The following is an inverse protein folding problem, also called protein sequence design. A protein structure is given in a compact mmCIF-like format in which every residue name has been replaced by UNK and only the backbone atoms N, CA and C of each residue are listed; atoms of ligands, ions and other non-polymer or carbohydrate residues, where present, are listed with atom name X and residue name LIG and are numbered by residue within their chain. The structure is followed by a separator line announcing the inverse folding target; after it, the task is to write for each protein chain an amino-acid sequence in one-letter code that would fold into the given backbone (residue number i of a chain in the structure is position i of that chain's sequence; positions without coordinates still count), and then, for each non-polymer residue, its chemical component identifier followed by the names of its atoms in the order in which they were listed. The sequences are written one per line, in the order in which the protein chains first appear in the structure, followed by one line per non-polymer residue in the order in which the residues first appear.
data_IF_456610271224
#
_entry.id   IF_456610271224
#
_cell.length_a   1.000
_cell.length_b   1.000
_cell.length_c   1.000
_cell.angle_alpha   90.00
_cell.angle_beta   90.00
_cell.angle_gamma   90.00
#
_symmetry.space_group_name_H-M   'P 1'
#
loop_
_entity.id
_entity.type
_entity.pdbx_description
1 polymer ?
#
# COMPACT_ATOMS: atom_id res chain seq x y z
N UNK A 1 17.59 4.46 -18.78
CA UNK A 1 17.76 5.32 -17.66
C UNK A 1 17.15 6.98 -18.68
N UNK A 2 16.61 7.29 -17.90
CA UNK A 2 15.64 7.89 -18.85
C UNK A 2 16.01 9.41 -18.68
N UNK A 3 16.75 9.84 -18.84
CA UNK A 3 17.16 10.95 -18.92
C UNK A 3 16.94 12.72 -19.98
N UNK A 4 15.95 12.11 -20.90
CA UNK A 4 14.53 13.41 -21.90
C UNK A 4 14.04 13.39 -21.11
N UNK A 5 13.31 12.80 -19.98
CA UNK A 5 12.24 12.52 -18.89
C UNK A 5 12.66 13.39 -17.59
N UNK A 6 13.66 13.46 -16.91
CA UNK A 6 14.53 14.13 -16.25
C UNK A 6 14.45 13.05 -15.15
N UNK A 7 14.54 11.90 -14.63
CA UNK A 7 14.92 10.65 -14.17
C UNK A 7 13.24 10.24 -13.45
N UNK A 8 11.94 10.26 -13.98
CA UNK A 8 10.87 10.03 -13.58
C UNK A 8 10.98 9.11 -12.74
N UNK A 9 9.44 9.00 -11.62
CA UNK A 9 9.11 8.04 -11.20
C UNK A 9 9.12 6.54 -11.62
N UNK A 10 8.42 6.47 -12.67
CA UNK A 10 7.72 5.82 -13.61
C UNK A 10 8.74 4.87 -14.37
N UNK A 11 10.15 5.53 -14.33
CA UNK A 11 11.18 4.67 -15.21
C UNK A 11 11.17 3.39 -14.73
N UNK A 12 11.10 2.77 -13.28
CA UNK A 12 11.27 1.80 -12.44
C UNK A 12 10.55 0.92 -13.31
N UNK A 13 9.19 1.03 -13.66
CA UNK A 13 8.03 0.02 -14.56
C UNK A 13 8.36 -0.13 -15.50
N UNK A 14 9.80 0.31 -16.37
CA UNK A 14 10.27 -0.29 -17.57
C UNK A 14 11.63 -1.34 -17.55
N UNK A 15 11.22 -2.40 -17.16
CA UNK A 15 12.31 -3.37 -16.88
C UNK A 15 13.36 -3.78 -18.17
N UNK A 16 14.39 -3.46 -18.09
CA UNK A 16 16.01 -3.64 -18.85
C UNK A 16 16.32 -5.15 -18.60
N UNK A 17 16.64 -5.83 -17.42
CA UNK A 17 16.69 -6.97 -16.93
C UNK A 17 16.58 -7.26 -15.93
N UNK A 18 17.34 -8.33 -15.39
CA UNK A 18 16.86 -8.86 -13.75
C UNK A 18 17.71 -8.70 -13.19
N UNK A 19 19.21 -8.09 -13.43
CA UNK A 19 20.17 -7.46 -12.30
C UNK A 19 19.36 -6.25 -11.23
N UNK A 20 19.67 -7.05 -10.26
CA UNK A 20 19.57 -6.19 -8.84
C UNK A 20 20.81 -5.01 -8.92
N UNK A 21 20.90 -4.08 -9.86
CA UNK A 21 21.23 -2.45 -9.39
C UNK A 21 20.22 -1.77 -10.46
N UNK A 22 19.98 -0.52 -9.17
CA UNK A 22 19.00 0.42 -9.37
C UNK A 22 19.76 1.37 -9.31
N UNK A 23 18.63 2.45 -9.17
CA UNK A 23 18.89 4.05 -8.30
C UNK A 23 18.65 3.91 -6.84
N UNK A 24 18.71 2.79 -5.97
CA UNK A 24 18.40 2.27 -4.72
C UNK A 24 19.60 1.23 -4.29
N UNK A 25 20.21 1.09 -5.22
CA UNK A 25 21.14 0.43 -4.74
C UNK A 25 22.27 -1.21 -5.80
N UNK A 26 22.65 -1.53 -5.50
CA UNK A 26 23.30 -2.78 -6.02
C UNK A 26 22.48 -4.32 -5.12
N UNK A 27 23.11 -5.08 -5.62
CA UNK A 27 22.44 -6.42 -5.25
C UNK A 27 23.05 -6.64 -3.50
N UNK A 28 23.70 -6.32 -2.98
CA UNK A 28 24.96 -6.38 -1.88
C UNK A 28 24.07 -5.18 -0.83
N UNK A 29 24.24 -4.35 -0.93
CA UNK A 29 23.44 -3.08 -0.27
C UNK A 29 21.84 -3.46 -0.36
N UNK A 30 21.28 -4.56 -1.21
CA UNK A 30 19.91 -5.14 -0.80
C UNK A 30 19.85 -6.21 0.41
N UNK A 31 20.75 -6.81 0.04
CA UNK A 31 21.09 -7.84 0.56
C UNK A 31 21.48 -8.02 2.20
N UNK A 32 21.61 -6.80 2.46
CA UNK A 32 22.21 -5.91 3.85
C UNK A 32 20.76 -5.69 4.33
N UNK A 33 20.24 -4.58 3.37
CA UNK A 33 19.29 -4.17 4.01
C UNK A 33 17.77 -5.69 4.12
N UNK A 34 18.04 -6.76 3.58
CA UNK A 34 17.07 -7.37 3.84
C UNK A 34 17.89 -8.05 5.52
N UNK A 35 18.66 -8.60 5.53
CA UNK A 35 19.31 -9.04 6.78
C UNK A 35 19.09 -8.45 7.93
N UNK A 36 18.80 -6.79 7.86
CA UNK A 36 19.21 -6.15 8.81
C UNK A 36 17.43 -5.77 9.10
N UNK A 37 16.66 -5.56 8.37
CA UNK A 37 15.42 -5.61 8.34
C UNK A 37 14.66 -6.89 8.81
N UNK A 38 15.18 -8.10 8.81
CA UNK A 38 14.43 -9.37 9.13
C UNK A 38 14.97 -9.65 10.58
N UNK A 39 15.93 -8.79 10.96
CA UNK A 39 16.66 -9.35 12.10
C UNK A 39 15.84 -8.61 13.62
N UNK A 40 15.21 -7.26 12.87
CA UNK A 40 14.46 -6.27 13.73
C UNK A 40 12.75 -6.80 13.64
N UNK A 41 12.29 -8.13 13.02
CA UNK A 41 11.21 -8.53 12.39
C UNK A 41 10.56 -7.38 11.58
N UNK A 42 10.90 -7.17 10.85
CA UNK A 42 10.75 -6.24 9.82
C UNK A 42 10.59 -6.82 8.33
N UNK A 43 9.79 -7.35 7.83
CA UNK A 43 9.20 -7.71 6.50
C UNK A 43 9.69 -6.79 5.03
N UNK A 44 10.22 -7.34 4.53
CA UNK A 44 10.48 -6.40 2.53
C UNK A 44 9.54 -7.30 1.96
N UNK A 45 8.73 -6.80 1.49
CA UNK A 45 8.23 -7.13 0.16
C UNK A 45 8.68 -6.33 -1.15
N UNK A 46 8.76 -7.33 -2.06
CA UNK A 46 9.54 -6.62 -3.71
C UNK A 46 8.44 -6.45 -4.43
N UNK A 47 8.64 -5.53 -4.86
CA UNK A 47 7.26 -4.85 -5.94
C UNK A 47 8.26 -5.77 -8.01
N UNK A 48 7.36 -6.73 -8.09
CA UNK A 48 7.82 -7.65 -9.12
C UNK A 48 7.10 -7.04 -10.66
N UNK A 49 7.48 -6.34 -11.37
CA UNK A 49 7.31 -5.61 -12.93
C UNK A 49 8.03 -7.23 -13.63
N UNK A 50 6.93 -7.66 -14.02
CA UNK A 50 6.76 -9.17 -14.61
C UNK A 50 5.81 -9.03 -15.85
N UNK A 51 4.93 -8.13 -16.10
CA UNK A 51 3.71 -8.65 -17.23
C UNK A 51 4.57 -8.06 -18.46
N UNK A 52 5.42 -6.94 -18.07
CA UNK A 52 5.96 -6.07 -19.77
C UNK A 52 7.29 -5.74 -19.68
N UNK A 53 8.18 -5.29 -20.40
CA UNK A 53 9.70 -4.65 -20.21
C UNK A 53 9.54 -3.69 -20.68
N UNK A 54 10.27 -2.68 -21.21
CA UNK A 54 10.41 -1.31 -21.44
C UNK A 54 9.27 -0.83 -22.93
N UNK A 55 8.68 0.21 -22.60
CA UNK A 55 8.51 0.60 -23.90
C UNK A 55 9.36 1.05 -25.07
N UNK A 56 9.70 2.36 -25.77
CA UNK A 56 10.35 2.72 -26.70
C UNK A 56 10.85 4.22 -26.23
N UNK A 57 11.97 4.85 -25.30
CA UNK A 57 12.24 5.60 -25.08
C UNK A 57 13.12 5.98 -26.12
N UNK A 58 14.36 7.24 -26.33
CA UNK A 58 15.49 7.63 -26.71
C UNK A 58 16.26 7.05 -26.14
N UNK A 59 16.61 6.64 -24.81
CA UNK A 59 17.39 6.26 -24.22
C UNK A 59 17.01 4.29 -24.24
N UNK A 60 18.61 3.52 -24.30
CA UNK A 60 18.08 2.53 -24.60
C UNK A 60 19.31 1.33 -23.60
N UNK A 61 19.98 2.11 -22.98
CA UNK A 61 20.66 1.63 -21.18
C UNK A 61 19.80 1.56 -19.63
N UNK A 62 19.81 0.71 -19.17
CA UNK A 62 19.23 0.68 -18.17
C UNK A 62 20.34 1.16 -17.24
N UNK A 63 19.79 0.61 -15.75
CA UNK A 63 20.64 1.54 -14.72
C UNK A 63 21.64 0.23 -14.45
N UNK A 64 21.47 -0.85 -14.67
CA UNK A 64 22.72 -1.58 -14.63
C UNK A 64 23.69 -2.00 -15.63
N UNK A 65 23.41 -0.91 -16.67
CA UNK A 65 23.85 -1.22 -18.12
C UNK A 65 23.61 -2.08 -19.43
N UNK A 66 22.83 -2.87 -18.69
CA UNK A 66 21.85 -3.70 -19.73
C UNK A 66 21.25 -3.05 -20.89
N UNK A 67 21.42 -3.52 -22.68
CA UNK A 67 21.00 -2.39 -23.57
C UNK A 67 19.75 -3.20 -24.12
N UNK A 68 18.71 -2.54 -24.87
CA UNK A 68 17.96 -3.63 -25.54
C UNK A 68 17.67 -2.67 -26.94
N UNK A 69 17.03 -3.62 -27.90
CA UNK A 69 16.61 -2.92 -29.29
C UNK A 69 14.76 -2.94 -29.46
N UNK A 70 14.07 -1.82 -28.79
CA UNK A 70 12.77 -1.81 -28.66
C UNK A 70 12.02 -2.44 -29.54
N UNK A 71 12.19 -1.75 -30.60
CA UNK A 71 11.61 -2.42 -32.17
C UNK A 71 11.96 -4.08 -32.27
N UNK A 72 12.56 -4.70 -31.85
CA UNK A 72 12.75 -6.12 -31.96
C UNK A 72 12.46 -7.05 -31.30
N UNK A 73 12.24 -6.32 -30.31
CA UNK A 73 11.69 -6.89 -28.68
C UNK A 73 12.86 -7.81 -27.91
N UNK A 74 14.10 -7.06 -27.80
CA UNK A 74 15.13 -7.91 -27.67
C UNK A 74 15.98 -7.38 -26.52
N UNK A 75 15.95 -7.70 -25.42
CA UNK A 75 16.26 -7.29 -24.16
C UNK A 75 17.65 -8.92 -23.83
N UNK A 76 18.64 -8.62 -23.94
CA UNK A 76 20.06 -10.33 -24.04
C UNK A 76 20.45 -9.75 -22.92
N UNK A 77 20.08 -9.44 -21.62
CA UNK A 77 20.57 -9.16 -20.37
C UNK A 77 19.40 -10.05 -19.66
N UNK A 78 18.03 -10.44 -20.34
CA UNK A 78 17.76 -11.99 -19.49
C UNK A 78 17.99 -13.17 -19.79
N UNK A 79 17.57 -13.68 -20.88
CA UNK A 79 17.57 -13.30 -22.65
C UNK A 79 16.44 -12.92 -23.06
N UNK A 80 15.33 -11.91 -23.01
CA UNK A 80 14.38 -12.08 -24.25
C UNK A 80 14.41 -11.96 -25.76
N UNK A 81 13.58 -11.98 -26.93
CA UNK A 81 13.65 -12.36 -27.89
C UNK A 81 11.62 -11.80 -28.24
N UNK A 82 12.03 -11.71 -29.55
CA UNK A 82 10.32 -11.35 -30.40
C UNK A 82 9.29 -12.73 -29.74
N UNK A 83 9.78 -14.12 -29.93
CA UNK A 83 8.75 -15.36 -29.81
C UNK A 83 8.91 -15.22 -28.04
N UNK A 84 9.29 -14.38 -27.11
CA UNK A 84 9.17 -14.63 -25.89
C UNK A 84 7.97 -13.47 -25.25
N UNK A 85 7.19 -12.56 -26.85
CA UNK A 85 6.14 -11.62 -26.38
C UNK A 85 5.19 -11.89 -27.04
N UNK A 86 3.82 -11.45 -26.10
CA UNK A 86 2.97 -11.64 -27.10
C UNK A 86 2.35 -10.98 -28.84
N UNK A 87 2.05 -12.01 -29.21
CA UNK A 87 1.56 -11.51 -30.99
C UNK A 87 0.47 -12.17 -31.24
N UNK A 88 -0.15 -11.55 -32.25
CA UNK A 88 0.26 -10.27 -32.96
C UNK A 88 0.37 -9.20 -32.30
N UNK A 89 1.51 -8.09 -32.58
CA UNK A 89 1.27 -7.05 -32.16
C UNK A 89 0.29 -6.01 -31.55
N UNK A 90 -0.59 -5.64 -30.51
CA UNK A 90 -1.09 -4.95 -30.21
C UNK A 90 -1.02 -4.36 -29.14
N UNK A 91 -1.85 -2.85 -29.33
CA UNK A 91 -1.38 -1.75 -27.78
C UNK A 91 -2.99 -1.83 -27.58
N UNK A 92 -3.46 -1.83 -25.98
CA UNK A 92 -4.54 -1.27 -25.62
C UNK A 92 -5.10 -0.41 -25.64
N UNK A 93 -6.60 -0.45 -25.62
CA UNK A 93 -7.14 0.65 -25.91
C UNK A 93 -8.25 0.50 -24.88
N UNK A 94 -8.59 1.84 -24.89
CA UNK A 94 -10.00 2.11 -23.82
C UNK A 94 -11.34 1.48 -23.89
N UNK A 95 -11.51 0.94 -24.65
CA UNK A 95 -12.45 0.14 -24.82
C UNK A 95 -12.84 -1.77 -24.70
N UNK A 96 -10.97 -1.70 -24.70
CA UNK A 96 -10.44 -3.29 -24.30
C UNK A 96 -10.84 -3.64 -23.33
N UNK A 97 -11.13 -3.01 -22.32
CA UNK A 97 -11.36 -2.77 -20.69
C UNK A 97 -13.16 -3.05 -20.51
N UNK A 98 -13.43 -2.61 -21.38
CA UNK A 98 -14.96 -2.80 -21.50
C UNK A 98 -15.71 -4.45 -21.49
N UNK A 99 -14.87 -4.39 -22.88
CA UNK A 99 -15.24 -5.68 -23.75
C UNK A 99 -14.39 -6.48 -23.72
N UNK A 100 -13.22 -6.89 -24.03
CA UNK A 100 -12.27 -7.88 -24.29
C UNK A 100 -10.75 -7.82 -23.23
N UNK A 101 -11.37 -8.86 -22.40
CA UNK A 101 -10.46 -9.61 -21.64
C UNK A 101 -8.95 -9.80 -22.02
N UNK A 102 -9.32 -10.67 -23.46
CA UNK A 102 -8.34 -10.88 -23.92
C UNK A 102 -6.86 -10.00 -24.32
N UNK A 103 -7.22 -8.88 -25.05
CA UNK A 103 -6.72 -7.49 -25.61
C UNK A 103 -6.38 -6.99 -24.21
N UNK A 104 -6.64 -6.86 -23.15
CA UNK A 104 -6.44 -6.40 -22.02
C UNK A 104 -5.47 -7.36 -21.47
N UNK A 105 -5.05 -8.65 -21.67
CA UNK A 105 -3.66 -9.91 -21.15
C UNK A 105 -2.49 -9.71 -21.86
N UNK A 106 -2.73 -8.93 -23.26
CA UNK A 106 -2.52 -10.03 -24.43
C UNK A 106 -1.60 -8.75 -25.09
N UNK A 107 -2.22 -7.15 -24.80
CA UNK A 107 -1.64 -6.25 -26.06
C UNK A 107 -0.86 -5.28 -25.04
N UNK A 108 0.11 -4.25 -25.02
CA UNK A 108 0.74 -4.12 -24.41
C UNK A 108 0.08 -3.07 -23.95
N UNK A 109 0.29 -2.44 -23.04
CA UNK A 109 -0.48 -1.33 -21.66
C UNK A 109 0.76 -0.50 -22.37
N UNK A 110 -0.14 0.85 -22.83
CA UNK A 110 0.54 1.85 -23.31
C UNK A 110 1.74 1.72 -24.10
N UNK A 111 2.00 0.71 -24.47
CA UNK A 111 3.36 0.44 -25.61
C UNK A 111 4.40 -0.16 -24.91
N UNK A 112 4.38 -0.44 -23.60
CA UNK A 112 5.41 -1.45 -22.87
C UNK A 112 5.12 -3.03 -23.49
N UNK A 113 6.55 -3.74 -24.07
CA UNK A 113 6.57 -4.81 -24.11
C UNK A 113 6.01 -5.81 -23.73
N UNK A 114 4.58 -6.63 -23.93
CA UNK A 114 4.10 -7.56 -23.27
C UNK A 114 4.55 -8.95 -22.84
N UNK A 115 5.02 -9.29 -21.88
CA UNK A 115 6.20 -10.63 -22.04
C UNK A 115 4.68 -11.73 -22.57
N UNK A 116 4.86 -13.00 -23.00
CA UNK A 116 3.71 -14.31 -22.92
C UNK A 116 4.23 -15.10 -22.14
N UNK A 117 3.44 -14.51 -20.66
CA UNK A 117 3.81 -15.76 -19.22
C UNK A 117 3.44 -17.10 -19.93
N UNK A 118 2.74 -17.44 -20.85
CA UNK A 118 2.49 -18.80 -21.02
C UNK A 118 3.48 -19.55 -22.05
N UNK A 119 4.80 -18.91 -22.07
CA UNK A 119 5.88 -19.32 -22.80
C UNK A 119 6.70 -19.95 -21.40
N UNK A 120 7.04 -20.90 -21.56
CA UNK A 120 8.28 -21.75 -20.94
C UNK A 120 9.56 -20.79 -20.66
N UNK A 121 9.91 -20.35 -21.04
CA UNK A 121 11.29 -19.49 -21.15
C UNK A 121 11.12 -18.42 -20.18
N UNK A 122 9.85 -17.79 -20.41
CA UNK A 122 9.07 -16.58 -19.69
C UNK A 122 8.95 -16.82 -18.08
N UNK A 123 8.48 -17.87 -18.16
CA UNK A 123 7.75 -18.27 -16.65
C UNK A 123 9.43 -18.85 -15.95
N UNK A 124 10.23 -19.46 -16.69
CA UNK A 124 11.58 -19.85 -15.86
C UNK A 124 12.36 -18.20 -15.62
N UNK A 125 12.36 -17.73 -16.56
CA UNK A 125 12.91 -16.56 -16.01
C UNK A 125 12.60 -15.50 -15.23
N UNK A 126 11.18 -15.60 -14.44
CA UNK A 126 10.30 -14.67 -13.86
C UNK A 126 10.60 -15.37 -12.75
N UNK A 127 10.35 -17.02 -12.19
CA UNK A 127 10.10 -17.85 -11.02
C UNK A 127 11.82 -17.80 -10.76
N UNK A 128 12.80 -17.78 -11.64
CA UNK A 128 14.45 -17.76 -11.10
C UNK A 128 14.84 -16.24 -10.34
N UNK A 129 13.78 -14.98 -10.73
CA UNK A 129 14.29 -14.07 -10.53
C UNK A 129 13.90 -13.70 -8.72
N UNK A 130 12.37 -14.48 -8.85
CA UNK A 130 11.40 -14.35 -7.81
C UNK A 130 12.25 -15.46 -6.55
N UNK A 131 12.89 -16.82 -7.07
CA UNK A 131 13.36 -17.69 -5.82
C UNK A 131 15.20 -17.24 -5.63
N UNK A 132 15.19 -16.06 -6.74
CA UNK A 132 16.85 -15.73 -6.08
C UNK A 132 16.44 -14.49 -4.88
N UNK A 133 15.18 -13.71 -5.21
CA UNK A 133 14.42 -12.51 -4.23
C UNK A 133 14.55 -13.07 -2.75
N UNK A 134 13.82 -14.90 -3.12
CA UNK A 134 13.58 -15.38 -1.30
C UNK A 134 14.34 -15.74 -0.78
N UNK A 135 15.47 -16.38 -1.43
CA UNK A 135 16.78 -16.92 -1.22
C UNK A 135 17.90 -15.82 -0.36
N UNK A 136 17.47 -14.53 -1.00
CA UNK A 136 18.08 -13.24 -0.09
C UNK A 136 17.33 -13.02 1.13
N UNK A 137 15.99 -13.21 0.90
CA UNK A 137 15.52 -12.84 2.47
C UNK A 137 14.24 -11.98 2.10
N UNK A 138 13.50 -12.12 1.08
CA UNK A 138 12.33 -11.11 0.58
C UNK A 138 11.06 -12.01 1.12
N UNK A 139 9.94 -11.46 1.88
CA UNK A 139 8.94 -12.24 2.77
C UNK A 139 7.45 -12.46 1.75
N UNK A 140 7.75 -11.25 0.47
CA UNK A 140 6.63 -11.69 -0.37
C UNK A 140 6.74 -10.75 -2.14
N UNK A 141 6.06 -10.64 -2.09
CA UNK A 141 5.34 -9.33 -3.90
C UNK A 141 4.29 -9.03 -3.91
N UNK A 142 4.55 -7.74 -4.31
CA UNK A 142 3.35 -6.64 -4.50
C UNK A 142 3.66 -7.45 -6.43
N UNK A 143 2.61 -7.86 -7.12
CA UNK A 143 2.85 -8.33 -8.38
C UNK A 143 1.99 -7.15 -9.14
N UNK A 144 2.76 -6.15 -9.81
CA UNK A 144 2.50 -5.13 -10.48
C UNK A 144 1.84 -5.40 -11.80
N UNK A 145 0.97 -5.05 -11.91
CA UNK A 145 -0.05 -4.94 -13.43
C UNK A 145 -0.65 -6.32 -13.45
N UNK A 146 -1.64 -6.84 -12.55
CA UNK A 146 -1.28 -8.16 -12.14
C UNK A 146 -2.87 -8.40 -13.09
N UNK A 147 -3.84 -7.13 -13.43
CA UNK A 147 -4.74 -7.51 -14.47
C UNK A 147 -4.58 -7.75 -15.65
N UNK A 148 -3.27 -7.40 -16.07
CA UNK A 148 -2.95 -7.85 -17.56
C UNK A 148 -2.42 -8.64 -17.89
N UNK A 149 -2.06 -9.73 -16.62
CA UNK A 149 -1.94 -11.03 -16.97
C UNK A 149 -2.66 -11.85 -16.59
N UNK A 150 -2.70 -13.25 -17.41
CA UNK A 150 -3.96 -14.80 -17.05
C UNK A 150 -3.07 -15.27 -15.87
N UNK A 151 -4.59 -15.15 -14.79
CA UNK A 151 -4.84 -15.71 -13.78
C UNK A 151 -3.98 -17.17 -13.95
N UNK A 152 -4.50 -18.22 -14.96
CA UNK A 152 -3.75 -18.86 -14.85
C UNK A 152 -2.07 -19.55 -15.16
N UNK A 153 -1.45 -18.43 -15.63
CA UNK A 153 -0.20 -18.00 -16.24
C UNK A 153 0.34 -17.78 -14.68
N UNK A 154 0.36 -16.67 -13.72
CA UNK A 154 0.58 -16.64 -12.72
C UNK A 154 0.36 -17.71 -11.38
N UNK A 155 -0.58 -18.41 -11.53
CA UNK A 155 -0.55 -19.79 -10.86
C UNK A 155 0.48 -20.80 -10.61
N UNK A 156 1.00 -20.83 -12.10
CA UNK A 156 1.90 -21.76 -12.70
C UNK A 156 3.29 -21.19 -11.77
N UNK A 157 3.69 -19.76 -12.10
CA UNK A 157 4.42 -18.57 -11.97
C UNK A 157 4.81 -19.20 -10.06
N UNK A 158 3.38 -18.56 -9.49
CA UNK A 158 3.39 -18.65 -8.27
C UNK A 158 3.62 -20.46 -7.23
N UNK A 159 3.28 -21.35 -8.15
CA UNK A 159 3.74 -22.84 -7.24
C UNK A 159 4.39 -23.50 -8.04
N UNK A 160 5.62 -22.66 -8.31
CA UNK A 160 7.14 -22.89 -8.64
C UNK A 160 7.83 -22.39 -7.65
N UNK A 161 7.48 -21.31 -6.49
CA UNK A 161 8.04 -19.80 -5.82
C UNK A 161 8.60 -21.08 -4.94
N UNK A 162 10.31 -20.73 -4.32
CA UNK A 162 10.47 -21.44 -2.87
C UNK A 162 9.53 -21.06 -1.61
N UNK A 163 9.95 -21.68 -0.70
CA UNK A 163 9.07 -21.20 0.58
C UNK A 163 10.07 -20.20 0.81
N UNK A 164 10.22 -19.61 1.91
CA UNK A 164 10.35 -18.39 2.66
C UNK A 164 11.94 -18.79 3.06
N UNK A 165 12.91 -18.64 3.29
CA UNK A 165 14.50 -18.72 3.90
C UNK A 165 14.70 -18.61 5.34
N UNK A 166 14.66 -19.65 5.83
CA UNK A 166 14.60 -19.79 7.27
C UNK A 166 15.46 -19.17 8.08
N UNK A 167 16.73 -18.83 7.53
CA UNK A 167 18.26 -18.26 7.60
C UNK A 167 17.77 -16.97 8.40
N UNK A 168 16.33 -16.22 7.35
CA UNK A 168 15.60 -14.91 7.51
C UNK A 168 14.64 -14.45 8.64
N UNK A 169 14.67 -15.46 9.53
CA UNK A 169 13.82 -16.15 10.73
C UNK A 169 12.32 -16.39 10.38
N UNK A 170 12.25 -16.92 8.91
CA UNK A 170 10.66 -17.41 8.71
C UNK A 170 10.68 -18.65 8.97
N UNK A 171 9.26 -18.80 9.66
CA UNK A 171 9.14 -20.53 9.89
C UNK A 171 9.24 -21.13 8.95
N UNK A 172 9.45 -22.56 9.26
CA UNK A 172 9.70 -23.38 8.20
C UNK A 172 7.70 -24.00 7.43
N UNK A 173 8.85 -24.23 5.65
CA UNK A 173 7.53 -24.12 4.97
C UNK A 173 6.48 -23.11 4.81
N UNK A 174 6.82 -21.73 5.51
CA UNK A 174 6.26 -20.30 4.95
C UNK A 174 6.40 -20.24 4.04
N UNK A 175 5.23 -19.61 2.96
CA UNK A 175 5.19 -19.33 1.24
C UNK A 175 5.38 -17.84 1.45
N UNK A 176 5.76 -17.31 0.39
CA UNK A 176 6.20 -15.88 -0.18
C UNK A 176 4.41 -15.24 0.17
N UNK A 177 4.09 -14.20 0.93
CA UNK A 177 2.83 -13.28 0.73
C UNK A 177 2.92 -12.85 -0.71
N UNK A 178 2.00 -13.37 -1.43
CA UNK A 178 1.44 -12.63 -2.49
C UNK A 178 0.25 -11.67 -2.88
N UNK A 179 0.14 -10.20 -3.19
CA UNK A 179 -0.82 -9.38 -3.59
C UNK A 179 -0.56 -8.47 -4.77
N UNK A 180 -1.64 -8.82 -5.57
CA UNK A 180 -2.01 -8.54 -7.09
C UNK A 180 -2.56 -7.45 -6.82
N UNK A 181 -1.64 -6.61 -7.51
CA UNK A 181 -2.45 -4.70 -8.89
C UNK A 181 -3.35 -5.26 -9.26
N UNK A 182 -4.77 -5.37 -9.29
CA UNK A 182 -5.79 -5.69 -10.03
C UNK A 182 -7.07 -4.29 -9.59
N UNK A 183 -6.58 -3.12 -10.70
CA UNK A 183 -7.70 -2.05 -10.21
C UNK A 183 -8.83 -2.20 -10.86
N UNK A 184 -10.10 -2.82 -9.86
CA UNK A 184 -11.14 -3.07 -10.12
C UNK A 184 -12.15 -2.27 -9.48
N UNK A 185 -12.53 -1.33 -10.13
CA UNK A 185 -13.84 -0.46 -9.63
C UNK A 185 -15.23 -1.10 -10.16
N UNK A 186 -15.39 -2.17 -11.06
CA UNK A 186 -16.62 -2.60 -11.60
C UNK A 186 -16.84 -2.06 -12.81
N UNK A 187 -17.69 -3.02 -13.88
CA UNK A 187 -17.45 -2.38 -15.00
C UNK A 187 -17.11 -2.96 -16.38
N UNK A 188 -15.94 -3.64 -15.50
CA UNK A 188 -14.85 -3.73 -16.89
C UNK A 188 -14.89 -5.54 -17.37
N UNK A 189 -14.44 -5.98 -18.09
CA UNK A 189 -14.06 -7.28 -18.36
C UNK A 189 -13.57 -7.98 -17.95
N UNK A 190 -12.52 -7.27 -17.00
CA UNK A 190 -11.78 -8.27 -15.70
C UNK A 190 -12.15 -7.78 -14.32
N UNK A 191 -12.48 -8.69 -14.04
CA UNK A 191 -12.56 -9.01 -11.94
C UNK A 191 -11.20 -9.23 -11.42
N UNK A 192 -11.47 -8.74 -10.06
CA UNK A 192 -10.70 -9.02 -9.23
C UNK A 192 -10.65 -10.35 -8.89
N UNK A 193 -11.62 -10.83 -8.95
CA UNK A 193 -12.40 -12.17 -7.69
C UNK A 193 -11.73 -13.06 -8.82
N UNK A 194 -10.94 -12.93 -10.22
CA UNK A 194 -10.27 -14.18 -11.20
C UNK A 194 -8.86 -14.08 -10.29
N UNK A 195 -8.45 -13.55 -9.40
CA UNK A 195 -7.21 -13.52 -8.67
C UNK A 195 -7.46 -14.16 -7.56
N UNK A 196 -8.08 -13.71 -6.79
CA UNK A 196 -8.27 -13.98 -5.05
C UNK A 196 -7.69 -15.36 -4.93
N UNK A 197 -8.64 -16.54 -5.60
CA UNK A 197 -8.11 -17.66 -5.45
C UNK A 197 -6.36 -18.26 -5.42
N UNK A 198 -5.66 -16.97 -5.98
CA UNK A 198 -3.64 -17.44 -6.39
C UNK A 198 -3.03 -16.19 -5.08
N UNK A 199 -3.96 -15.42 -4.53
CA UNK A 199 -3.20 -14.11 -3.67
C UNK A 199 -4.51 -13.43 -3.01
N UNK A 200 -3.65 -12.35 -2.33
CA UNK A 200 -4.19 -11.27 -1.82
C UNK A 200 -4.49 -10.30 -3.64
N UNK A 201 -5.45 -9.33 -3.33
CA UNK A 201 -5.44 -8.40 -4.02
C UNK A 201 -5.33 -6.57 -3.85
N UNK A 202 -4.84 -5.86 -4.16
CA UNK A 202 -5.00 -4.32 -3.62
C UNK A 202 -6.82 -3.90 -3.94
N UNK A 203 -7.29 -4.02 -2.89
CA UNK A 203 -8.61 -3.53 -2.84
C UNK A 203 -8.91 -1.49 -3.57
N UNK A 204 -8.63 -1.54 -4.68
CA UNK A 204 -8.68 0.15 -5.05
C UNK A 204 -10.11 1.19 -4.32
N UNK A 205 -11.19 0.07 -4.38
CA UNK A 205 -12.23 0.68 -3.79
C UNK A 205 -12.35 1.46 -2.16
N UNK A 206 -11.73 0.62 -1.66
CA UNK A 206 -11.12 1.24 -0.40
C UNK A 206 -10.58 2.49 -0.22
N UNK A 207 -9.43 2.53 -1.22
CA UNK A 207 -9.26 4.27 -1.19
C UNK A 207 -10.26 5.02 -1.71
N UNK A 208 -11.03 4.70 -2.82
CA UNK A 208 -12.22 5.60 -3.34
C UNK A 208 -13.13 6.06 -2.72
N UNK A 209 -13.50 4.86 -1.68
CA UNK A 209 -14.87 5.06 -0.73
C UNK A 209 -14.78 5.75 0.30
N UNK A 210 -13.42 5.35 1.06
CA UNK A 210 -12.59 6.02 2.27
C UNK A 210 -12.67 7.52 1.80
N UNK A 211 -11.91 8.12 1.20
CA UNK A 211 -12.06 9.01 0.30
C UNK A 211 -13.05 10.22 0.24
N UNK A 212 -14.16 9.47 -0.64
CA UNK A 212 -15.44 10.08 -0.76
C UNK A 212 -16.28 10.00 0.88
N UNK A 213 -15.85 9.45 1.47
CA UNK A 213 -16.70 9.38 3.02
C UNK A 213 -15.79 10.74 3.80
N UNK A 214 -14.50 10.75 4.07
CA UNK A 214 -13.86 11.55 4.72
C UNK A 214 -13.37 12.60 4.38
N UNK A 215 -14.07 13.27 2.98
CA UNK A 215 -13.82 14.50 2.51
C UNK A 215 -15.85 15.18 2.97
N UNK A 216 -16.43 14.25 2.96
CA UNK A 216 -17.73 14.80 2.98
C UNK A 216 -18.62 14.31 2.17
N UNK A 217 -19.05 13.91 1.26
CA UNK A 217 -19.55 13.58 0.09
C UNK A 217 -20.28 12.20 0.67
N UNK A 218 -19.89 11.71 1.60
CA UNK A 218 -20.30 10.47 2.44
C UNK A 218 -20.58 10.58 4.21
N UNK A 219 -21.64 10.16 4.32
CA UNK A 219 -21.80 10.24 5.77
C UNK A 219 -21.01 9.33 6.78
N UNK A 220 -20.26 9.39 7.45
CA UNK A 220 -19.04 8.68 8.04
C UNK A 220 -19.91 7.31 8.78
N UNK A 221 -21.39 7.40 9.46
CA UNK A 221 -22.24 6.80 9.92
C UNK A 221 -22.76 5.62 9.17
N UNK A 222 -22.33 5.63 7.77
CA UNK A 222 -22.38 4.36 6.75
C UNK A 222 -21.37 3.21 6.81
N UNK A 223 -20.28 3.96 7.54
CA UNK A 223 -19.44 3.05 7.45
C UNK A 223 -19.51 1.72 8.94
N UNK A 224 -20.86 1.74 10.00
CA UNK A 224 -21.35 0.63 10.18
C UNK A 224 -21.12 -0.53 9.44
N UNK A 225 -21.33 -0.60 8.05
CA UNK A 225 -21.66 -1.90 7.69
C UNK A 225 -19.98 -1.65 6.67
N UNK A 226 -19.10 -1.21 7.07
CA UNK A 226 -17.98 -1.34 6.25
C UNK A 226 -17.23 -2.99 6.03
N UNK A 227 -16.90 -3.14 4.68
CA UNK A 227 -16.25 -4.20 4.42
C UNK A 227 -17.39 -5.14 2.94
N UNK A 228 -17.39 -6.25 2.89
CA UNK A 228 -17.95 -6.75 1.68
C UNK A 228 -19.24 -6.38 1.36
N UNK A 229 -20.22 -5.91 2.41
CA UNK A 229 -21.35 -5.48 2.24
C UNK A 229 -21.37 -4.20 1.52
N UNK A 230 -20.27 -3.30 1.17
CA UNK A 230 -20.19 -2.13 0.20
C UNK A 230 -19.11 -2.60 -0.97
N UNK A 231 -19.97 -3.83 -1.38
CA UNK A 231 -19.19 -4.62 -2.69
C UNK A 231 -17.61 -4.42 -2.90
N UNK A 232 -17.23 -4.66 -1.36
CA UNK A 232 -15.40 -5.15 -1.28
C UNK A 232 -15.01 -6.13 -1.57
N UNK A 233 -13.71 -7.05 -1.76
CA UNK A 233 -13.32 -8.69 -1.42
C UNK A 233 -13.41 -8.93 -0.03
N UNK A 234 -13.38 -10.21 -0.01
CA UNK A 234 -13.46 -10.98 1.72
C UNK A 234 -11.98 -10.28 2.79
N UNK A 235 -12.16 -10.12 3.69
CA UNK A 235 -11.26 -9.74 4.32
C UNK A 235 -9.80 -10.36 4.17
N UNK A 236 -9.78 -11.56 4.12
CA UNK A 236 -8.53 -12.33 3.97
C UNK A 236 -8.00 -12.35 2.54
N UNK A 237 -8.70 -11.77 1.38
CA UNK A 237 -8.22 -11.81 0.29
C UNK A 237 -7.70 -10.26 -0.13
N UNK A 238 -7.81 -9.36 0.69
CA UNK A 238 -7.60 -7.55 0.65
C UNK A 238 -6.49 -7.58 1.14
N UNK A 239 -5.65 -6.43 0.39
CA UNK A 239 -4.78 -5.87 0.57
C UNK A 239 -5.59 -4.39 0.30
N UNK A 240 -5.37 -3.40 1.41
CA UNK A 240 -5.89 -2.16 1.88
C UNK A 240 -5.54 -1.06 1.67
N UNK A 241 -5.46 0.02 1.32
CA UNK A 241 -5.16 1.46 1.23
C UNK A 241 -5.44 2.46 1.04
N UNK A 242 -5.58 3.62 1.38
CA UNK A 242 -6.01 5.15 1.12
C UNK A 242 -5.76 5.76 -0.47
N UNK A 243 -4.37 5.47 -0.33
CA UNK A 243 -3.29 6.59 -1.49
C UNK A 243 -2.69 5.06 -1.41
N UNK A 244 -1.90 5.21 -3.16
CA UNK A 244 -0.47 4.50 -3.53
C UNK A 244 0.00 5.42 -4.53
N UNK A 245 1.20 5.10 -5.02
CA UNK A 245 2.46 5.96 -5.71
C UNK A 245 1.72 6.42 -7.10
N UNK A 246 0.50 5.58 -7.60
CA UNK A 246 -0.12 6.17 -8.88
C UNK A 246 -1.02 7.11 -8.32
N UNK A 247 -1.86 6.79 -7.65
CA UNK A 247 -3.26 7.35 -7.48
C UNK A 247 -3.23 8.42 -6.74
N UNK A 248 -1.98 8.46 -5.69
CA UNK A 248 -1.47 9.77 -5.50
C UNK A 248 -1.03 11.24 -6.44
N UNK A 249 -0.73 10.67 -7.75
CA UNK A 249 -0.66 11.45 -8.74
C UNK A 249 -2.12 11.53 -9.77
N UNK A 250 -2.59 10.76 -9.46
CA UNK A 250 -4.35 10.35 -10.45
C UNK A 250 -4.11 9.69 -11.32
N UNK A 251 -2.78 9.12 -11.49
CA UNK A 251 -2.44 7.90 -12.41
C UNK A 251 -3.67 6.46 -11.91
N UNK A 252 -3.37 5.46 -12.27
CA UNK A 252 -3.91 3.83 -12.64
C UNK A 252 -5.22 3.94 -12.60
N UNK A 253 -5.84 4.92 -12.61
CA UNK A 253 -7.52 4.64 -12.76
C UNK A 253 -7.83 5.57 -10.88
N UNK A 254 -8.74 5.79 -10.94
CA UNK A 254 -9.50 6.27 -9.87
C UNK A 254 -9.18 7.40 -9.16
N UNK A 255 -8.66 8.01 -9.77
CA UNK A 255 -8.24 9.27 -9.14
C UNK A 255 -9.10 10.34 -8.45
N UNK A 256 -8.83 11.20 -7.70
CA UNK A 256 -9.86 11.82 -6.67
C UNK A 256 -9.41 11.14 -4.86
N UNK A 257 -8.40 10.85 -4.81
CA UNK A 257 -7.91 9.51 -3.33
C UNK A 257 -7.61 11.20 -2.62
N UNK A 258 -8.22 10.32 -0.96
CA UNK A 258 -6.67 11.62 0.19
C UNK A 258 -5.55 11.05 -0.45
N UNK A 259 -4.48 12.24 -0.07
CA UNK A 259 -3.08 11.83 0.33
C UNK A 259 -2.54 12.74 1.24
N UNK A 260 -1.24 12.87 1.24
CA UNK A 260 -0.61 13.87 2.14
C UNK A 260 -1.07 15.27 2.06
N UNK A 261 -1.38 15.65 0.53
CA UNK A 261 -1.90 16.85 0.68
C UNK A 261 -3.08 17.65 1.19
N UNK A 262 -3.86 16.14 1.44
CA UNK A 262 -5.36 16.58 2.52
C UNK A 262 -4.90 16.13 3.60
N UNK A 263 -4.11 16.89 4.46
CA UNK A 263 -3.60 16.08 5.81
C UNK A 263 -4.52 15.77 6.71
N UNK A 264 -5.12 16.65 7.24
CA UNK A 264 -6.57 16.28 8.49
C UNK A 264 -7.95 14.78 7.77
N UNK A 265 -8.35 15.20 6.51
CA UNK A 265 -9.29 13.89 6.24
C UNK A 265 -8.41 12.67 5.93
N UNK A 266 -7.40 13.02 5.45
CA UNK A 266 -6.49 11.83 4.98
C UNK A 266 -5.86 10.76 6.30
N UNK A 267 -5.32 11.88 7.63
CA UNK A 267 -5.23 10.80 8.46
C UNK A 267 -6.23 10.36 9.06
N UNK A 268 -7.66 11.18 9.07
CA UNK A 268 -8.98 10.73 9.14
C UNK A 268 -9.29 9.27 8.67
N UNK A 269 -9.09 8.91 7.20
CA UNK A 269 -9.31 7.91 6.23
C UNK A 269 -7.87 6.42 7.02
N UNK A 270 -7.01 7.14 7.10
CA UNK A 270 -5.68 6.00 7.53
C UNK A 270 -5.95 5.33 9.18
N UNK A 271 -6.58 6.59 9.90
CA UNK A 271 -6.83 6.32 11.07
C UNK A 271 -8.18 4.83 11.36
N UNK A 272 -9.26 5.37 10.60
CA UNK A 272 -10.47 4.23 10.37
C UNK A 272 -9.87 3.05 9.72
N UNK A 273 -8.87 3.17 8.51
CA UNK A 273 -8.42 2.18 8.31
C UNK A 273 -7.64 0.81 8.86
N UNK A 274 -6.89 1.71 9.73
CA UNK A 274 -6.41 0.82 10.82
C UNK A 274 -6.85 0.26 12.12
N UNK A 275 -7.85 1.03 12.25
CA UNK A 275 -8.60 0.82 13.61
C UNK A 275 -9.74 0.02 13.35
N UNK A 276 -9.78 -0.07 11.72
CA UNK A 276 -11.42 -1.11 11.50
C UNK A 276 -10.64 -3.06 11.30
N UNK A 277 -10.71 -3.63 11.36
CA UNK A 277 -10.38 -5.09 11.46
C UNK A 277 -9.96 -5.66 9.76
N UNK A 278 -11.01 -4.87 8.86
CA UNK A 278 -10.99 -5.10 7.53
C UNK A 278 -9.56 -5.27 6.71
N UNK A 279 -9.44 -6.16 6.08
CA UNK A 279 -8.09 -6.22 4.91
C UNK A 279 -6.83 -6.34 5.76
N UNK A 280 -5.55 -6.35 4.68
CA UNK A 280 -4.32 -5.93 5.97
C UNK A 280 -4.01 -4.20 5.07
N UNK A 281 -3.69 -3.81 6.19
CA UNK A 281 -3.36 -2.12 5.44
C UNK A 281 -2.03 -1.62 5.55
N UNK A 282 -2.10 -1.06 4.28
CA UNK A 282 -0.57 -0.63 3.57
C UNK A 282 -0.92 0.68 3.86
N UNK A 283 0.10 1.44 4.08
CA UNK A 283 0.48 2.97 4.43
C UNK A 283 1.46 3.35 3.28
N UNK A 284 1.51 4.55 2.58
CA UNK A 284 1.93 5.18 2.12
C UNK A 284 3.00 6.01 2.17
N UNK A 285 4.47 5.74 1.77
CA UNK A 285 5.51 7.10 2.13
C UNK A 285 5.82 7.35 1.69
N UNK A 286 5.92 8.78 0.55
CA UNK A 286 5.90 9.48 -0.41
C UNK A 286 7.27 10.50 -0.19
N UNK A 287 7.30 10.48 -1.84
CA UNK A 287 8.16 12.23 -1.85
C UNK A 287 7.69 13.44 -1.91
N UNK A 288 7.58 14.50 -1.50
CA UNK A 288 6.76 15.37 -2.12
C UNK A 288 7.31 15.88 -3.59
N UNK A 289 5.99 16.44 -4.20
CA UNK A 289 6.04 16.67 -5.64
C UNK A 289 4.80 17.66 -5.97
N UNK A 290 5.85 18.90 -7.08
CA UNK A 290 4.99 19.44 -7.55
C UNK A 290 3.97 18.74 -8.86
N UNK A 291 4.57 17.99 -9.86
CA UNK A 291 4.04 16.83 -11.08
C UNK A 291 3.84 16.06 -10.85
N UNK A 292 3.40 15.27 -11.91
CA UNK A 292 3.25 13.89 -11.63
C UNK A 292 4.17 12.96 -12.06
N UNK A 293 5.07 13.53 -12.93
CA UNK A 293 5.93 12.68 -13.45
C UNK A 293 7.25 12.48 -12.89
N UNK A 294 7.32 13.74 -11.96
CA UNK A 294 8.98 13.85 -11.20
C UNK A 294 9.34 12.41 -10.33
N UNK A 295 10.37 12.03 -10.50
CA UNK A 295 11.31 11.38 -9.87
C UNK A 295 11.49 11.98 -8.48
N UNK A 296 11.73 10.65 -7.63
CA UNK A 296 12.30 11.55 -5.86
C UNK A 296 13.35 12.34 -5.98
N UNK A 297 13.64 12.90 -5.02
CA UNK A 297 14.67 13.66 -4.60
C UNK A 297 16.25 13.45 -5.27
N UNK A 298 17.03 13.93 -6.09
CA UNK A 298 17.91 13.59 -6.46
C UNK A 298 18.90 14.24 -6.86
N UNK A 299 20.67 14.54 -6.74
CA UNK A 299 21.15 15.01 -7.06
C UNK A 299 21.60 15.82 -8.73
N UNK A 300 22.48 16.65 -8.87
CA UNK A 300 22.76 16.33 -10.48
C UNK A 300 23.19 15.43 -11.33
N UNK A 301 23.65 14.37 -10.43
CA UNK A 301 24.41 12.93 -11.39
C UNK A 301 23.02 11.88 -10.87
N UNK A 302 21.76 12.29 -11.17
CA UNK A 302 20.20 11.82 -11.04
C UNK A 302 20.12 10.41 -9.94
N UNK A 303 21.55 10.93 -8.58
CA UNK A 303 21.33 9.69 -7.46
C UNK A 303 20.36 10.54 -6.64
N UNK A 304 19.85 9.12 -5.80
CA UNK A 304 18.44 9.95 -4.97
C UNK A 304 18.98 10.36 -4.22
N UNK A 305 18.64 11.66 -3.12
CA UNK A 305 19.28 12.03 -1.90
C UNK A 305 18.36 11.25 -1.05
N UNK A 306 19.17 10.55 0.15
CA UNK A 306 18.77 9.97 1.03
C UNK A 306 17.52 10.97 1.85
N UNK A 307 16.83 10.32 2.84
CA UNK A 307 15.84 10.92 3.67
C UNK A 307 16.70 11.32 4.88
N UNK A 308 16.58 12.62 5.60
CA UNK A 308 17.20 13.13 6.82
C UNK A 308 15.97 12.83 7.69
N UNK A 309 16.70 12.59 8.70
CA UNK A 309 15.68 12.51 9.82
C UNK A 309 15.98 14.21 10.72
N UNK A 310 14.83 15.01 11.00
CA UNK A 310 15.19 15.95 11.84
C UNK A 310 14.92 15.58 12.82
N UNK A 311 14.91 16.87 14.16
CA UNK A 311 14.90 16.84 15.32
C UNK A 311 13.43 16.57 16.06
N UNK A 312 12.88 16.63 15.26
CA UNK A 312 11.26 16.04 15.61
C UNK A 312 10.63 14.64 14.96
N UNK A 313 11.40 14.29 14.64
CA UNK A 313 11.39 12.76 14.17
C UNK A 313 10.69 12.81 12.39
N UNK A 314 10.34 14.04 12.12
CA UNK A 314 9.91 14.27 10.40
C UNK A 314 10.83 14.21 9.45
N UNK A 315 10.93 13.64 8.45
CA UNK A 315 11.89 13.70 7.25
C UNK A 315 12.31 15.01 6.80
N UNK A 316 13.63 15.30 6.20
CA UNK A 316 13.89 16.63 5.45
C UNK A 316 14.17 16.02 4.59
N UNK A 317 15.01 16.57 3.33
CA UNK A 317 15.05 16.33 2.02
C UNK A 317 13.97 15.98 0.65
N UNK A 318 12.98 16.82 0.88
CA UNK A 318 11.81 16.50 0.14
C UNK A 318 10.88 14.81 0.28
N UNK A 319 11.53 14.46 2.00
CA UNK A 319 10.49 13.13 1.74
C UNK A 319 9.66 13.06 2.84
N UNK A 320 8.04 12.71 2.57
CA UNK A 320 7.14 13.79 2.95
C UNK A 320 6.74 11.88 4.46
N UNK A 321 7.21 11.14 4.59
CA UNK A 321 7.56 10.13 5.67
C UNK A 321 5.69 10.06 6.18
N UNK A 322 4.72 9.94 5.24
CA UNK A 322 3.48 9.89 6.20
C UNK A 322 3.76 8.53 7.61
N UNK A 323 4.19 7.82 7.36
CA UNK A 323 4.65 6.58 8.48
C UNK A 323 5.04 7.05 9.51
N UNK A 324 5.54 8.24 9.73
CA UNK A 324 6.34 9.13 10.97
C UNK A 324 5.60 10.23 11.23
N UNK A 325 4.36 10.32 10.91
CA UNK A 325 3.24 11.25 11.75
C UNK A 325 2.73 10.56 12.98
N UNK A 326 2.64 11.30 13.68
CA UNK A 326 2.33 10.70 15.46
C UNK A 326 1.31 10.09 15.30
N UNK A 327 0.26 10.63 14.44
CA UNK A 327 -1.39 9.77 14.03
C UNK A 327 -1.10 8.64 13.56
N UNK A 328 -0.10 8.75 12.63
CA UNK A 328 -0.13 7.24 11.11
C UNK A 328 0.70 6.04 12.34
N UNK A 329 1.89 6.54 12.80
CA UNK A 329 2.84 5.66 13.77
C UNK A 329 1.47 5.03 14.76
N UNK A 330 1.00 5.94 15.64
CA UNK A 330 0.14 5.76 16.54
C UNK A 330 -0.94 4.58 16.60
N UNK A 331 -1.23 5.26 15.26
CA UNK A 331 -2.75 3.91 14.98
C UNK A 331 -2.19 2.70 14.45
N UNK A 332 -0.89 2.63 14.19
CA UNK A 332 -0.41 1.20 14.19
C UNK A 332 -0.02 0.24 15.50
N UNK A 333 0.27 1.32 16.30
CA UNK A 333 0.25 0.95 18.02
C UNK A 333 -1.33 0.49 18.21
N UNK A 334 -2.20 1.36 17.92
CA UNK A 334 -3.81 1.04 18.56
C UNK A 334 -3.87 -0.36 17.42
N UNK A 335 -3.79 -0.62 16.53
CA UNK A 335 -3.99 -1.92 15.73
C UNK A 335 -3.34 -2.95 16.59
N UNK A 336 -1.87 -2.67 16.50
CA UNK A 336 -1.41 -3.69 17.46
C UNK A 336 -1.96 -4.08 18.54
N UNK A 337 -2.36 -3.24 19.54
CA UNK A 337 -2.84 -3.28 20.65
C UNK A 337 -4.21 -3.97 20.81
N UNK A 338 -5.43 -3.13 19.70
CA UNK A 338 -6.36 -4.13 19.38
C UNK A 338 -6.17 -6.05 18.72
N UNK A 339 -5.11 -5.78 18.06
CA UNK A 339 -5.10 -7.64 17.77
C UNK A 339 -5.76 -7.97 17.24
N UNK A 340 -6.52 -8.96 16.75
CA UNK A 340 -7.39 -9.93 15.84
C UNK A 340 -8.76 -9.77 16.91
N UNK A 341 -9.36 -8.78 17.58
CA UNK A 341 -10.63 -8.45 17.61
C UNK A 341 -11.08 -8.00 17.45
N UNK A 342 -12.39 -8.40 17.14
CA UNK A 342 -13.71 -7.18 15.90
C UNK A 342 -14.13 -6.09 16.46
N UNK A 343 -14.94 -5.67 15.91
CA UNK A 343 -15.71 -4.59 15.98
C UNK A 343 -16.90 -4.96 16.84
N UNK A 344 -16.98 -3.74 18.16
CA UNK A 344 -18.57 -3.62 18.96
C UNK A 344 -18.50 -2.57 19.25
N UNK A 345 -19.69 -2.46 19.84
CA UNK A 345 -20.18 -1.03 20.72
C UNK A 345 -19.74 0.46 19.46
N UNK A 346 -20.54 -0.14 18.10
CA UNK A 346 -20.92 1.04 17.41
C UNK A 346 -21.84 1.96 17.71
N UNK A 347 -21.19 3.31 17.72
CA UNK A 347 -22.33 4.36 17.81
C UNK A 347 -21.90 5.63 16.50
N UNK A 348 -23.04 6.25 16.55
CA UNK A 348 -22.85 7.39 15.71
C UNK A 348 -24.26 7.99 15.93
N UNK A 349 -24.02 9.64 15.52
CA UNK A 349 -25.24 10.37 15.68
C UNK A 349 -25.72 10.56 14.83
N UNK A 350 -26.10 9.97 13.76
CA UNK A 350 -27.42 9.93 12.83
C UNK A 350 -26.30 11.05 11.62
N UNK A 351 -24.83 11.15 11.82
CA UNK A 351 -24.41 12.15 10.50
C UNK A 351 -22.91 11.29 10.00
N UNK A 352 -22.20 12.48 10.71
CA UNK A 352 -20.48 12.20 10.49
C UNK A 352 -19.70 12.14 11.60
N UNK A 353 -20.29 11.74 13.13
CA UNK A 353 -19.46 11.57 14.10
C UNK A 353 -19.92 10.41 14.37
N UNK A 354 -18.64 9.25 14.73
CA UNK A 354 -18.59 7.82 14.93
C UNK A 354 -17.83 7.34 16.04
N UNK A 355 -17.98 6.19 16.72
CA UNK A 355 -17.15 5.75 17.11
C UNK A 355 -17.25 4.08 17.24
N UNK A 356 -16.17 3.52 17.75
CA UNK A 356 -16.82 2.01 18.09
C UNK A 356 -15.12 1.61 18.70
N UNK A 357 -15.37 0.46 19.24
CA UNK A 357 -14.49 -0.72 20.00
C UNK A 357 -13.88 -1.32 19.40
N UNK A 358 -12.60 -1.90 19.98
CA UNK A 358 -12.24 -3.19 19.46
C UNK A 358 -11.87 -3.64 20.20
N UNK A 359 -12.84 -5.06 20.61
CA UNK A 359 -13.15 -5.69 21.74
C UNK A 359 -13.08 -4.82 23.16
N UNK A 360 -12.25 -5.12 23.71
CA UNK A 360 -11.81 -4.58 25.49
C UNK A 360 -10.94 -3.84 25.18
N UNK A 361 -10.02 -3.96 24.04
CA UNK A 361 -8.85 -3.45 23.96
C UNK A 361 -8.56 -2.16 23.33
N UNK A 362 -9.24 -1.17 22.18
CA UNK A 362 -8.97 -0.20 21.75
C UNK A 362 -10.30 0.65 21.32
N UNK A 363 -10.28 1.66 21.89
CA UNK A 363 -11.30 2.78 21.36
C UNK A 363 -10.93 3.76 20.78
N UNK A 364 -12.09 4.23 19.96
CA UNK A 364 -11.68 5.62 18.47
C UNK A 364 -12.99 6.21 18.58
N UNK A 365 -12.77 7.08 18.28
CA UNK A 365 -13.78 8.58 17.98
C UNK A 365 -13.63 9.55 16.55
N UNK A 366 -14.71 9.60 15.72
CA UNK A 366 -14.58 10.48 14.78
C UNK A 366 -15.43 11.91 14.98
N UNK A 367 -14.96 13.10 14.61
CA UNK A 367 -16.02 13.85 14.32
C UNK A 367 -15.57 14.75 13.05
N UNK A 368 -16.50 14.22 11.70
CA UNK A 368 -16.54 15.28 10.78
C UNK A 368 -17.64 16.07 10.49
N UNK A 369 -18.63 16.73 11.54
CA UNK A 369 -19.38 17.46 11.42
C UNK A 369 -18.69 18.79 11.62
N UNK A 370 -20.23 19.66 11.48
CA UNK A 370 -19.26 21.16 11.34
C UNK A 370 -19.26 21.67 13.01
N UNK A 371 -19.98 20.40 14.02
CA UNK A 371 -20.11 20.72 15.70
C UNK A 371 -19.54 19.96 16.48
N UNK A 372 -19.38 20.59 17.71
CA UNK A 372 -18.09 19.10 18.72
C UNK A 372 -18.77 18.08 18.49
N UNK A 373 -17.83 16.95 18.69
CA UNK A 373 -18.47 15.76 19.53
C UNK A 373 -18.00 16.15 21.03
N UNK A 374 -19.20 15.65 22.19
CA UNK A 374 -19.46 15.73 23.17
C UNK A 374 -20.49 14.91 24.23
N UNK A 375 -20.14 13.51 24.07
CA UNK A 375 -21.26 12.29 24.48
C UNK A 375 -20.39 11.84 25.69
N UNK A 376 -20.65 11.11 26.66
CA UNK A 376 -20.57 9.88 27.24
C UNK A 376 -20.85 8.78 26.52
N UNK A 377 -19.61 7.99 25.83
CA UNK A 377 -19.62 7.04 25.34
C UNK A 377 -18.88 5.50 26.02
N UNK A 378 -18.96 4.57 25.72
CA UNK A 378 -18.99 2.97 25.91
C UNK A 378 -17.93 2.72 25.04
N UNK A 379 -16.52 2.76 25.83
CA UNK A 379 -15.38 2.73 25.45
C UNK A 379 -14.67 1.29 25.41
N UNK A 380 -15.35 0.36 26.53
CA UNK A 380 -14.88 -1.42 26.21
C UNK A 380 -13.73 -1.36 27.38
N UNK A 381 -13.27 -0.53 27.50
CA UNK A 381 -11.70 -0.20 28.31
C UNK A 381 -11.75 -0.76 29.36
N UNK A 382 -11.18 -0.95 30.56
CA UNK A 382 -11.17 -1.11 31.79
C UNK A 382 -10.39 0.08 31.96
N UNK A 383 -11.33 0.32 33.67
CA UNK A 383 -11.22 1.54 34.14
C UNK A 383 -9.78 2.35 34.24
N UNK A 384 -9.28 3.53 34.08
CA UNK A 384 -8.15 3.86 33.99
C UNK A 384 -8.17 5.14 33.32
N UNK A 385 -7.33 6.33 33.03
CA UNK A 385 -6.37 6.96 32.32
C UNK A 385 -5.80 6.62 31.31
N UNK A 386 -6.19 7.35 29.95
CA UNK A 386 -5.58 6.91 28.86
C UNK A 386 -5.25 8.32 28.05
N UNK A 387 -4.06 8.30 27.38
CA UNK A 387 -3.84 9.26 26.90
C UNK A 387 -4.11 8.83 25.22
N UNK A 388 -4.74 10.27 24.64
CA UNK A 388 -5.09 10.08 23.12
C UNK A 388 -3.70 10.48 22.77
N UNK A 389 -3.90 9.22 21.59
CA UNK A 389 -2.24 9.16 20.60
C UNK A 389 -2.61 9.92 19.68
N UNK A 390 -3.89 10.13 19.66
CA UNK A 390 -3.97 11.39 18.42
C UNK A 390 -3.27 12.74 18.79
N UNK A 391 -3.57 13.35 19.68
CA UNK A 391 -3.11 14.57 19.87
C UNK A 391 -2.07 14.45 20.55
N UNK A 392 -1.26 13.26 21.20
CA UNK A 392 0.01 13.45 21.62
C UNK A 392 0.80 12.28 22.48
N UNK A 393 1.76 12.16 22.74
CA UNK A 393 2.57 11.07 23.73
C UNK A 393 1.91 10.98 24.61
N UNK A 394 2.53 9.61 25.22
CA UNK A 394 2.46 9.28 26.62
C UNK A 394 4.04 9.43 27.29
N UNK A 395 4.61 10.36 28.37
CA UNK A 395 6.05 10.53 28.48
C UNK A 395 5.48 10.38 30.37
N UNK A 396 6.12 8.66 30.51
CA UNK A 396 6.40 8.65 31.74
C UNK A 396 4.30 7.74 32.27
N UNK A 397 4.20 8.93 33.22
CA UNK A 397 2.98 8.30 33.73
C UNK A 397 1.52 9.93 33.43
N UNK A 398 2.04 10.31 32.39
CA UNK A 398 1.05 11.62 31.89
C UNK A 398 1.41 11.57 30.21
N UNK A 399 0.24 12.65 30.19
CA UNK A 399 -0.22 12.83 28.12
C UNK A 399 -0.07 13.99 27.92
N UNK A 400 0.69 14.13 27.50
CA UNK A 400 1.18 15.59 26.14
C UNK A 400 0.50 15.89 25.59
N UNK A 401 -0.71 14.80 25.03
CA UNK A 401 -2.17 15.57 24.38
C UNK A 401 -3.15 15.45 25.43
N UNK A 402 -4.64 14.97 24.87
CA UNK A 402 -5.37 14.83 25.44
C UNK A 402 -5.91 13.47 26.81
N UNK A 403 -6.22 13.50 27.88
CA UNK A 403 -6.06 12.40 28.54
C UNK A 403 -7.66 12.20 28.58
N UNK A 404 -7.96 10.76 28.36
CA UNK A 404 -9.57 10.46 28.78
C UNK A 404 -9.41 9.73 29.67
N UNK A 405 -10.52 9.81 30.61
CA UNK A 405 -10.47 9.09 32.00
C UNK A 405 -12.05 7.79 31.91
N UNK A 406 -11.61 6.65 32.14
CA UNK A 406 -12.57 5.80 31.65
C UNK A 406 -13.45 5.08 32.89
N UNK A 407 -14.42 5.49 33.24
CA UNK A 407 -15.00 4.30 34.46
C UNK A 407 -15.39 3.25 34.63
N UNK A 408 -15.29 2.93 36.17
CA UNK A 408 -15.67 1.20 36.36
C UNK A 408 -16.71 0.87 35.75
N UNK A 409 -17.93 1.17 34.78
CA UNK A 409 -18.84 0.81 34.06
C UNK A 409 -18.36 0.84 32.24
N UNK A 410 -17.12 1.20 31.91
CA UNK A 410 -16.01 1.50 31.19
C UNK A 410 -16.57 2.78 29.97
N UNK A 411 -16.96 3.58 30.81
CA UNK A 411 -17.58 4.59 29.74
C UNK A 411 -16.96 5.73 30.39
N UNK A 412 -16.68 6.31 29.15
CA UNK A 412 -15.97 7.83 29.37
C UNK A 412 -16.07 9.16 28.59
N UNK A 413 -16.38 10.34 29.20
CA UNK A 413 -16.32 11.62 28.66
C UNK A 413 -15.46 11.84 27.28
N UNK A 414 -16.34 11.32 26.30
CA UNK A 414 -15.39 11.58 24.66
C UNK A 414 -15.66 13.21 24.50
N UNK A 415 -14.61 14.17 23.86
CA UNK A 415 -14.77 15.71 23.21
C UNK A 415 -13.86 15.36 22.25
N UNK A 416 -14.11 15.47 20.75
CA UNK A 416 -13.71 16.15 19.79
C UNK A 416 -14.18 17.20 19.12
N UNK A 417 -13.30 18.49 19.19
CA UNK A 417 -14.17 19.41 18.35
C UNK A 417 -13.99 19.37 16.86
N UNK A 418 -14.84 20.07 16.36
CA UNK A 418 -15.50 20.69 14.81
C UNK A 418 -13.74 20.71 14.51
N UNK A 419 -13.16 21.63 15.33
CA UNK A 419 -11.95 22.32 14.73
C UNK A 419 -10.36 22.28 15.07
N UNK A 420 -10.78 20.69 15.54
CA UNK A 420 -9.61 20.29 16.36
C UNK A 420 -8.03 20.04 15.12
N UNK A 421 -7.67 20.04 15.25
CA UNK A 421 -6.24 19.99 13.96
C UNK A 421 -6.36 18.37 13.70
N UNK A 422 -6.90 17.26 14.40
CA UNK A 422 -6.87 16.07 14.28
C UNK A 422 -8.35 15.89 14.44
N UNK A 423 -9.17 14.91 13.53
CA UNK A 423 -10.58 14.64 13.73
C UNK A 423 -11.38 13.64 14.41
N UNK A 424 -10.42 13.25 15.36
CA UNK A 424 -9.99 11.94 16.02
C UNK A 424 -9.62 11.91 17.07
N UNK A 425 -9.85 11.00 18.06
CA UNK A 425 -9.73 10.49 18.99
C UNK A 425 -9.53 9.22 19.18
N UNK A 426 -8.10 8.44 19.59
CA UNK A 426 -8.03 6.68 19.81
C UNK A 426 -6.91 6.69 21.06
N UNK A 427 -7.61 5.97 22.08
CA UNK A 427 -6.94 5.22 23.46
C UNK A 427 -7.09 4.13 22.92
N UNK A 428 -6.39 3.02 23.90
CA UNK A 428 -6.06 1.41 24.00
C UNK A 428 -5.70 1.11 24.90
N UNK A 429 -5.37 0.07 25.57
CA UNK A 429 -4.61 -0.81 26.68
C UNK A 429 -3.20 -0.86 26.30
N UNK A 430 -2.52 -1.29 25.25
CA UNK A 430 -1.32 -1.13 24.87
C UNK A 430 -0.28 0.01 25.68
N UNK A 431 0.75 0.05 25.99
CA UNK A 431 1.82 1.66 26.79
C UNK A 431 2.29 2.11 26.44
N UNK A 432 1.46 2.97 24.85
CA UNK A 432 1.43 4.07 24.73
C UNK A 432 0.40 4.94 24.55
N UNK A 433 -0.73 3.92 25.30
CA UNK A 433 -1.89 5.19 25.70
C UNK A 433 -2.28 4.95 27.14
N UNK A 434 -2.59 3.81 27.90
CA UNK A 434 -2.57 3.51 29.04
C UNK A 434 -1.63 3.91 29.94
N UNK A 435 -2.41 5.17 31.01
CA UNK A 435 -1.35 5.60 32.27
C UNK A 435 -1.19 4.08 33.02
#
# INVERSE_FOLDING_TARGET
VLWSYNRPWWERYQPMSYKLVTRSGDERQFADMLRRCNAVGVRIYVDAVINHMTGEPPENVGTAGSTAVFSDWNYPAVPFYRQHFNWPHCVIDGMDYVNNAWRVRNCELVGLKDLNQADEHVRNMIVNLMNHLIDLGVAGFRIDAAKHMWPSDLRIIYDRLHNLNTAHGFPANARPYIYQEVIDYGGEAISRDEYTPIGAVTEFKVGMELSNAFRGNNQLRWLSSWGPQWGLLAHEDSLTFIDNHDNERDHGGGGNVLTYKNPRPYKGAIAFLLAHPYGEPQVMSSFDFWDTEVGPPMDNNGNIISPSINSDDSCGNGWVCQHRWRQIYAMVGFRNAAGSTGLNDWWDNGSNQIAFCRGGNAFIAFNNDYWDLNQTLQTCLPAGRYCDVMSGNKVGNSCQGKTVTVGNDGRAHITVGANDYDMMLAIHVGPESRL
#
